data_IF_868384404171
#
_entry.id   IF_868384404171
#
_cell.length_a   1.000
_cell.length_b   1.000
_cell.length_c   1.000
_cell.angle_alpha   90.00
_cell.angle_beta   90.00
_cell.angle_gamma   90.00
#
_symmetry.space_group_name_H-M   'P 1'
#
loop_
_entity.id
_entity.type
_entity.pdbx_description
1 polymer ?
#
# COMPACT_ATOMS: atom_id res chain seq x y z
N UNK A 1 -27.24 30.80 13.81
CA UNK A 1 -26.59 30.02 13.60
C UNK A 1 -25.93 29.67 13.98
N UNK A 2 -25.54 29.70 13.50
CA UNK A 2 -24.26 29.28 13.59
C UNK A 2 -24.39 27.87 13.23
N UNK A 3 -24.16 27.48 13.98
CA UNK A 3 -23.94 26.44 14.49
C UNK A 3 -23.56 26.04 13.47
N UNK A 4 -23.25 26.06 12.34
CA UNK A 4 -22.94 25.24 11.91
C UNK A 4 -21.67 24.81 12.06
N UNK A 5 -20.63 25.37 11.83
CA UNK A 5 -19.49 25.19 12.44
C UNK A 5 -19.74 24.30 12.90
N UNK A 6 -20.31 23.95 14.15
CA UNK A 6 -19.99 22.76 14.45
C UNK A 6 -19.83 21.52 13.88
N UNK A 7 -20.56 21.47 13.12
CA UNK A 7 -20.45 20.47 12.26
C UNK A 7 -19.40 20.16 11.64
N UNK A 8 -18.52 20.97 11.25
CA UNK A 8 -17.47 20.31 10.91
C UNK A 8 -16.70 19.78 11.33
N UNK A 9 -16.70 19.98 12.47
CA UNK A 9 -15.24 19.50 13.50
C UNK A 9 -15.99 17.91 13.62
N UNK A 10 -16.83 17.60 13.02
CA UNK A 10 -17.64 16.04 13.42
C UNK A 10 -16.64 15.34 12.53
N UNK A 11 -15.97 16.10 11.52
CA UNK A 11 -15.32 15.20 10.76
C UNK A 11 -13.77 14.65 10.84
N UNK A 12 -13.70 15.88 11.93
CA UNK A 12 -12.58 15.73 12.06
C UNK A 12 -12.29 14.53 13.50
N UNK A 13 -13.21 13.69 14.06
CA UNK A 13 -13.20 12.87 14.72
C UNK A 13 -12.74 11.49 14.54
N UNK A 14 -12.66 11.63 13.03
CA UNK A 14 -12.88 10.08 12.91
C UNK A 14 -11.49 9.83 13.05
N UNK A 15 -11.21 8.20 13.22
CA UNK A 15 -10.03 7.79 13.93
C UNK A 15 -9.02 7.40 12.29
N UNK A 16 -7.45 7.50 12.20
CA UNK A 16 -7.06 7.22 10.98
C UNK A 16 -7.54 6.00 10.51
N UNK A 17 -7.88 4.77 11.42
CA UNK A 17 -8.00 3.79 10.85
C UNK A 17 -8.59 3.64 10.47
N UNK A 18 -10.07 4.01 10.64
CA UNK A 18 -11.20 3.95 10.17
C UNK A 18 -11.15 4.66 8.75
N UNK A 19 -10.02 5.40 8.34
CA UNK A 19 -10.00 6.39 7.23
C UNK A 19 -9.12 6.34 6.25
N UNK A 20 -8.69 4.92 6.03
CA UNK A 20 -7.20 4.79 5.39
C UNK A 20 -8.24 4.91 3.84
N UNK A 21 -7.91 5.96 3.22
CA UNK A 21 -7.73 6.46 2.46
C UNK A 21 -6.92 6.72 1.23
N UNK A 22 -5.68 6.38 1.49
CA UNK A 22 -4.54 6.02 0.38
C UNK A 22 -5.11 5.38 -0.64
N UNK A 23 -5.01 5.72 -1.41
CA UNK A 23 -5.48 3.88 -2.79
C UNK A 23 -4.44 3.17 -2.78
N UNK A 24 -2.85 3.45 -2.45
CA UNK A 24 -2.11 2.20 -2.47
C UNK A 24 -2.07 1.14 -1.47
N UNK A 25 -2.44 1.84 -0.10
CA UNK A 25 -3.04 1.12 1.03
C UNK A 25 -4.06 0.73 1.04
N UNK A 26 -4.94 0.96 0.43
CA UNK A 26 -6.18 0.29 0.08
C UNK A 26 -6.08 -1.12 -0.88
N UNK A 27 -4.93 -0.60 -1.61
CA UNK A 27 -5.06 -2.11 -2.89
C UNK A 27 -4.15 -2.98 -2.04
N UNK A 28 -3.00 -2.72 -1.29
CA UNK A 28 -2.30 -3.57 -0.48
C UNK A 28 -3.43 -3.97 0.81
N UNK A 29 -3.92 -3.25 1.32
CA UNK A 29 -5.06 -3.82 1.93
C UNK A 29 -6.00 -5.04 1.46
N UNK A 30 -5.71 -5.40 -0.05
CA UNK A 30 -7.13 -5.80 -0.21
C UNK A 30 -8.82 -5.24 -0.35
N UNK A 31 -8.14 -3.86 -0.23
CA UNK A 31 -9.95 -3.08 -0.03
C UNK A 31 -10.62 -2.56 -1.35
N UNK A 32 -9.49 -2.57 -2.25
CA UNK A 32 -9.87 -2.28 -3.57
C UNK A 32 -10.46 -3.48 -4.57
N UNK A 33 -9.37 -4.18 -4.98
CA UNK A 33 -9.73 -5.14 -5.92
C UNK A 33 -9.59 -6.54 -5.16
N UNK A 34 -11.01 -7.30 -5.52
CA UNK A 34 -10.45 -8.85 -5.18
C UNK A 34 -9.58 -9.53 -5.39
N UNK A 35 -8.97 -10.52 -4.70
CA UNK A 35 -7.56 -11.43 -4.89
C UNK A 35 -6.24 -9.88 -4.82
N UNK A 36 -6.56 -8.85 -4.66
CA UNK A 36 -5.36 -7.89 -4.26
C UNK A 36 -4.88 -7.83 -2.59
N UNK A 37 -3.79 -8.54 -1.99
CA UNK A 37 -4.38 -8.59 -0.73
C UNK A 37 -3.05 -8.81 -0.46
N UNK A 38 -1.78 -8.00 -0.71
CA UNK A 38 -0.81 -7.83 -0.50
C UNK A 38 -0.20 -8.32 0.98
N UNK A 39 -0.99 -7.67 1.83
CA UNK A 39 -0.98 -7.91 3.12
C UNK A 39 -0.90 -9.23 3.68
N UNK A 40 -1.52 -10.28 3.54
CA UNK A 40 -1.22 -11.41 3.36
C UNK A 40 -0.03 -12.54 3.96
N UNK A 41 1.02 -11.85 2.73
CA UNK A 41 2.41 -12.44 2.40
C UNK A 41 3.57 -11.28 3.33
N UNK A 42 2.81 -10.02 3.27
CA UNK A 42 4.08 -9.40 3.63
C UNK A 42 3.56 -8.17 5.03
N UNK A 43 2.71 -8.92 5.50
CA UNK A 43 1.97 -8.43 6.74
C UNK A 43 1.40 -6.99 6.82
N UNK A 44 0.13 -6.31 7.24
CA UNK A 44 -0.38 -5.20 7.28
C UNK A 44 0.72 -3.88 7.20
N UNK A 45 1.82 -4.21 8.27
CA UNK A 45 3.23 -3.10 8.34
C UNK A 45 4.34 -3.44 7.80
N UNK A 46 3.58 -4.53 6.67
CA UNK A 46 5.36 -4.45 5.86
C UNK A 46 6.18 -5.52 6.34
N UNK A 47 6.68 -5.78 7.11
CA UNK A 47 7.19 -5.88 8.74
C UNK A 47 7.68 -7.84 7.62
N UNK A 48 6.80 -8.85 6.35
CA UNK A 48 6.82 -9.75 5.59
C UNK A 48 6.21 -11.41 6.93
N UNK A 49 6.65 -12.05 6.50
CA UNK A 49 6.28 -13.54 6.98
C UNK A 49 6.92 -14.55 6.19
N UNK A 50 6.69 -15.44 6.57
CA UNK A 50 7.83 -16.81 5.50
C UNK A 50 7.34 -16.75 4.00
N UNK A 51 6.11 -15.99 4.11
CA UNK A 51 5.83 -16.18 2.33
C UNK A 51 6.09 -14.48 1.25
N UNK A 52 6.50 -13.93 2.46
CA UNK A 52 6.61 -12.65 1.48
C UNK A 52 7.80 -11.76 2.19
N UNK A 53 8.31 -10.87 1.65
CA UNK A 53 9.47 -10.54 2.27
C UNK A 53 8.82 -9.00 2.82
N UNK A 54 10.25 -9.16 3.30
CA UNK A 54 10.06 -7.61 4.78
C UNK A 54 10.20 -6.06 4.06
N UNK A 55 9.20 -5.78 3.54
CA UNK A 55 9.08 -4.17 2.84
C UNK A 55 9.90 -3.29 3.45
N UNK A 56 9.86 -3.06 4.60
CA UNK A 56 10.57 -1.94 5.41
C UNK A 56 12.19 -2.28 5.17
N UNK A 57 12.82 -3.70 4.79
CA UNK A 57 14.13 -3.84 4.45
C UNK A 57 14.35 -3.83 2.93
N UNK A 58 13.20 -4.15 1.90
CA UNK A 58 13.82 -4.02 0.69
C UNK A 58 13.25 -2.88 -0.42
N UNK A 59 12.13 -2.50 0.35
CA UNK A 59 12.07 -1.42 -0.64
C UNK A 59 12.66 0.08 -0.59
N UNK A 60 13.21 0.39 0.74
CA UNK A 60 14.35 0.99 0.65
C UNK A 60 15.45 1.10 -0.25
N UNK A 61 15.84 -0.08 -0.86
CA UNK A 61 16.48 -0.69 -1.78
C UNK A 61 16.32 -1.13 -2.93
N UNK A 62 15.26 -0.78 -3.49
CA UNK A 62 14.99 -1.29 -4.45
C UNK A 62 14.36 0.36 -5.46
N UNK A 63 14.72 0.51 -7.20
CA UNK A 63 13.30 1.39 -7.54
C UNK A 63 12.39 1.18 -7.82
N UNK A 64 11.81 2.12 -8.00
CA UNK A 64 10.24 1.96 -8.31
C UNK A 64 10.03 1.21 -9.49
N UNK A 65 11.01 1.21 -10.14
CA UNK A 65 10.63 0.15 -11.74
C UNK A 65 10.74 -1.24 -11.26
N UNK A 66 11.77 -1.65 -10.00
CA UNK A 66 11.71 -2.99 -9.83
C UNK A 66 10.76 -3.32 -8.62
N UNK A 67 9.75 -2.30 -8.31
CA UNK A 67 8.89 -2.62 -7.69
C UNK A 67 7.80 -3.09 -8.21
N UNK A 68 7.80 -1.86 -9.54
CA UNK A 68 6.47 -2.17 -10.32
C UNK A 68 7.08 -3.69 -10.73
N UNK A 69 8.04 -3.84 -11.43
CA UNK A 69 8.29 -5.70 -11.77
C UNK A 69 7.88 -6.62 -10.83
N UNK A 70 8.23 -6.27 -9.74
CA UNK A 70 8.20 -7.12 -9.00
C UNK A 70 6.42 -7.55 -8.51
N UNK A 71 5.70 -6.69 -8.50
CA UNK A 71 4.33 -6.73 -8.57
C UNK A 71 3.70 -7.49 -9.71
N UNK A 72 3.94 -6.94 -11.47
CA UNK A 72 3.71 -7.82 -12.34
C UNK A 72 3.99 -9.02 -12.36
N UNK A 73 5.43 -9.55 -12.15
CA UNK A 73 5.87 -10.66 -12.63
C UNK A 73 5.73 -12.10 -11.35
N UNK A 74 5.75 -11.44 -10.29
CA UNK A 74 5.17 -12.43 -8.69
C UNK A 74 7.08 -13.01 -8.97
N UNK A 75 7.80 -12.52 -8.09
CA UNK A 75 8.98 -13.47 -8.21
C UNK A 75 8.80 -14.59 -6.72
N UNK A 76 9.51 -15.95 -7.17
CA UNK A 76 9.45 -16.80 -5.90
C UNK A 76 8.10 -17.39 -5.55
N UNK A 77 7.27 -17.20 -4.45
CA UNK A 77 5.80 -17.36 -4.41
C UNK A 77 4.86 -16.39 -4.55
N UNK A 78 5.32 -15.02 -4.76
CA UNK A 78 4.31 -13.75 -5.24
C UNK A 78 3.88 -14.31 -6.37
N UNK A 79 2.38 -13.66 -6.05
CA UNK A 79 1.36 -13.86 -7.40
C UNK A 79 1.94 -12.83 -8.48
N UNK A 80 2.03 -13.21 -9.84
CA UNK A 80 2.28 -12.08 -10.61
C UNK A 80 0.89 -11.39 -11.05
N UNK A 81 0.71 -9.81 -10.75
CA UNK A 81 -0.61 -9.17 -10.77
C UNK A 81 -0.67 -8.73 -12.04
N UNK A 82 0.49 -8.72 -13.03
CA UNK A 82 0.07 -8.26 -14.29
C UNK A 82 -1.58 -8.80 -15.06
N UNK A 83 -2.16 -7.65 -15.59
CA UNK A 83 -3.56 -7.99 -15.71
C UNK A 83 -4.42 -7.74 -14.99
N UNK A 84 -4.11 -8.23 -13.86
CA UNK A 84 -5.32 -8.03 -12.68
C UNK A 84 -5.10 -6.85 -11.87
N UNK A 85 -4.39 -5.91 -12.21
CA UNK A 85 -4.02 -4.68 -11.81
C UNK A 85 -3.39 -3.79 -12.96
N UNK A 86 -3.97 -2.18 -13.15
CA UNK A 86 -3.51 -1.53 -14.16
C UNK A 86 -2.18 -0.94 -13.69
N UNK A 87 -1.01 -0.02 -14.41
CA UNK A 87 -0.62 0.58 -14.28
C UNK A 87 -0.10 1.36 -12.94
N UNK A 88 -1.39 2.41 -13.65
CA UNK A 88 -1.94 3.43 -12.20
C UNK A 88 -2.07 3.03 -11.15
N UNK A 89 -2.70 1.82 -10.42
CA UNK A 89 -2.94 1.11 -9.22
C UNK A 89 -1.41 0.36 -8.92
N UNK A 90 -0.46 0.07 -9.73
CA UNK A 90 0.70 -0.32 -9.49
C UNK A 90 1.77 1.20 -8.73
N UNK A 91 1.53 2.03 -9.67
CA UNK A 91 1.94 3.28 -8.92
C UNK A 91 1.33 3.41 -7.81
N UNK A 92 0.38 3.63 -7.70
CA UNK A 92 -0.37 3.81 -6.37
C UNK A 92 0.35 2.99 -5.08
N UNK A 93 0.38 1.77 -4.74
CA UNK A 93 1.30 0.51 -4.53
C UNK A 93 2.40 1.31 -3.86
N UNK A 94 3.00 1.55 -5.02
CA UNK A 94 4.78 1.98 -5.18
C UNK A 94 4.63 3.21 -4.03
N UNK A 95 4.16 4.09 -4.90
CA UNK A 95 4.04 5.59 -4.14
C UNK A 95 3.75 5.36 -2.56
N UNK A 96 2.58 4.45 -1.90
CA UNK A 96 2.31 4.06 -0.59
C UNK A 96 4.04 3.64 0.05
N UNK A 97 4.04 2.65 -0.76
CA UNK A 97 5.48 2.39 0.27
C UNK A 97 6.48 3.10 0.19
N UNK A 98 6.86 3.65 -0.67
CA UNK A 98 8.05 4.79 -0.29
C UNK A 98 7.46 5.58 0.20
N UNK A 99 6.03 5.95 0.68
CA UNK A 99 5.87 7.16 1.93
C UNK A 99 6.30 6.10 3.10
N UNK A 100 5.75 5.27 3.47
CA UNK A 100 6.48 3.97 4.31
C UNK A 100 7.37 3.73 4.83
N UNK A 101 8.05 3.24 3.56
CA UNK A 101 9.48 3.07 3.65
C UNK A 101 10.44 3.76 3.14
N UNK A 102 11.08 4.82 3.55
CA UNK A 102 11.63 5.59 2.44
C UNK A 102 13.19 5.36 1.89
N UNK A 103 13.76 5.67 1.15
CA UNK A 103 15.31 5.33 0.78
C UNK A 103 15.96 5.88 1.60
N UNK A 104 17.40 5.06 2.22
CA UNK A 104 18.22 5.51 3.25
C UNK A 104 19.14 6.25 2.69
N UNK A 105 19.05 6.40 1.36
CA UNK A 105 19.98 7.61 0.85
C UNK A 105 19.14 8.72 0.14
N UNK A 106 19.77 9.69 0.22
CA UNK A 106 19.12 11.49 0.73
C UNK A 106 18.75 11.53 -1.09
#
# INVERSE_FOLDING_TARGET
MVLLGALISCAGTQTPKDRISDPGEMLFNGQTVSGIDCYKCHNGNGTGTWRGANLAERVPKLSDASIAKAINEGPGMMPAFKGKIDDQQILAITAWLRGRFPSAKP
#
